data_IF_111616407369
#
_entry.id   IF_111616407369
#
_cell.length_a   1.000
_cell.length_b   1.000
_cell.length_c   1.000
_cell.angle_alpha   90.00
_cell.angle_beta   90.00
_cell.angle_gamma   90.00
#
_symmetry.space_group_name_H-M   'P 1'
#
loop_
_entity.id
_entity.type
_entity.pdbx_description
1 polymer ?
#
# COMPACT_ATOMS: atom_id res chain seq x y z
N UNK A 1 -61.56 30.62 19.98
CA UNK A 1 -62.02 31.05 18.62
C UNK A 1 -60.93 30.47 17.44
N UNK A 2 -61.29 29.48 16.70
CA UNK A 2 -61.88 29.56 15.74
C UNK A 2 -61.30 30.72 14.82
N UNK A 3 -60.72 30.04 13.54
CA UNK A 3 -60.76 29.25 12.15
C UNK A 3 -60.08 28.92 11.16
N UNK A 4 -59.13 28.34 10.60
CA UNK A 4 -59.31 27.80 9.72
C UNK A 4 -58.54 28.82 8.25
N UNK A 5 -58.03 28.44 7.16
CA UNK A 5 -58.14 26.87 6.23
C UNK A 5 -56.92 26.71 5.78
N UNK A 6 -56.24 25.56 5.38
CA UNK A 6 -56.44 24.40 4.39
C UNK A 6 -56.62 25.04 2.54
N UNK A 7 -55.71 24.36 1.96
CA UNK A 7 -55.68 22.86 1.57
C UNK A 7 -54.54 22.69 0.81
N UNK A 8 -53.58 21.50 0.48
CA UNK A 8 -54.07 19.93 -0.70
C UNK A 8 -52.58 20.73 -1.40
N UNK A 9 -52.26 19.42 -2.17
CA UNK A 9 -52.20 18.40 -2.56
C UNK A 9 -50.80 17.86 -2.51
N UNK A 10 -50.31 16.26 -2.21
CA UNK A 10 -50.84 14.79 -2.28
C UNK A 10 -50.42 13.89 -3.89
N UNK A 11 -49.90 13.06 -3.73
CA UNK A 11 -50.24 11.63 -3.99
C UNK A 11 -48.60 11.18 -3.34
N UNK A 12 -49.33 9.82 -3.04
CA UNK A 12 -49.73 8.39 -3.32
C UNK A 12 -48.82 7.64 -4.08
N UNK A 13 -48.39 6.38 -3.63
CA UNK A 13 -49.49 5.46 -3.22
C UNK A 13 -47.92 4.21 -2.04
N UNK A 14 -48.16 3.49 -1.05
CA UNK A 14 -49.26 2.64 -0.65
C UNK A 14 -48.80 1.32 -1.27
N UNK A 15 -48.64 -0.07 -1.55
CA UNK A 15 -49.21 -0.87 0.39
C UNK A 15 -48.60 -2.07 0.34
N UNK A 16 -48.55 -2.24 1.49
CA UNK A 16 -48.31 -3.90 2.30
C UNK A 16 -47.44 -4.94 1.79
N UNK A 17 -46.83 -6.10 2.67
CA UNK A 17 -47.61 -6.99 3.76
C UNK A 17 -46.82 -7.26 4.84
N UNK A 18 -48.05 -7.16 6.25
CA UNK A 18 -47.42 -7.65 7.48
C UNK A 18 -46.86 -8.93 7.49
N UNK A 19 -46.15 -8.73 9.14
CA UNK A 19 -46.22 -10.01 9.77
C UNK A 19 -45.49 -10.07 10.94
N UNK A 20 -45.72 -10.16 12.42
CA UNK A 20 -46.13 -10.56 13.69
C UNK A 20 -44.25 -10.38 14.21
N UNK A 21 -44.11 -9.68 15.10
CA UNK A 21 -43.74 -9.74 16.95
C UNK A 21 -42.75 -11.10 17.18
N UNK A 22 -42.00 -10.71 17.96
CA UNK A 22 -41.21 -11.07 18.93
C UNK A 22 -40.39 -12.08 19.02
N UNK A 23 -39.14 -11.69 19.39
CA UNK A 23 -38.34 -12.18 20.63
C UNK A 23 -36.87 -11.32 20.57
N UNK A 24 -36.19 -11.71 21.97
CA UNK A 24 -35.55 -11.01 23.09
C UNK A 24 -33.36 -10.84 21.89
N UNK A 25 -33.51 -9.72 22.72
CA UNK A 25 -32.32 -9.86 23.03
C UNK A 25 -30.84 -10.40 21.76
N UNK A 26 -30.17 -9.53 21.30
CA UNK A 26 -28.78 -9.69 21.69
C UNK A 26 -28.16 -7.89 20.74
N UNK A 27 -27.42 -7.51 21.96
CA UNK A 27 -26.67 -6.45 21.57
C UNK A 27 -25.48 -6.79 20.08
N UNK A 28 -25.81 -6.13 18.89
CA UNK A 28 -25.03 -6.15 18.16
C UNK A 28 -24.60 -4.39 17.99
N UNK A 29 -23.23 -4.91 18.21
CA UNK A 29 -22.30 -3.37 18.38
C UNK A 29 -22.07 -3.95 16.77
N UNK A 30 -22.40 -2.98 15.41
CA UNK A 30 -21.61 -3.20 14.23
C UNK A 30 -20.59 -2.83 14.69
N UNK A 31 -19.55 -3.39 14.62
CA UNK A 31 -18.43 -2.99 14.50
C UNK A 31 -17.95 -2.72 12.68
N UNK A 32 -18.15 -1.58 12.35
CA UNK A 32 -17.71 -1.32 10.85
C UNK A 32 -16.43 -1.52 10.99
N UNK A 33 -15.56 -2.34 10.26
CA UNK A 33 -14.22 -2.12 9.85
C UNK A 33 -14.43 -0.97 8.84
N UNK A 34 -14.56 0.24 9.26
CA UNK A 34 -14.07 1.15 8.45
C UNK A 34 -12.88 1.12 7.58
N UNK A 35 -13.20 0.24 6.51
CA UNK A 35 -11.91 0.07 5.48
C UNK A 35 -11.54 1.29 5.42
N UNK A 36 -10.08 1.74 5.65
CA UNK A 36 -9.03 2.42 5.94
C UNK A 36 -9.47 3.82 4.83
N UNK A 37 -9.50 5.18 4.33
CA UNK A 37 -9.99 5.42 3.53
C UNK A 37 -8.74 5.54 2.54
N UNK A 38 -9.06 5.47 0.91
CA UNK A 38 -8.21 5.88 0.18
C UNK A 38 -7.99 7.52 -0.09
N UNK A 39 -6.63 7.96 0.21
CA UNK A 39 -6.26 9.49 0.33
C UNK A 39 -6.60 9.82 -1.14
N UNK A 40 -6.97 11.27 -1.16
CA UNK A 40 -7.35 11.72 -2.52
C UNK A 40 -5.57 11.98 -2.75
N UNK A 41 -6.29 11.85 -4.27
CA UNK A 41 -5.01 11.63 -5.70
C UNK A 41 -4.38 9.99 -5.42
N UNK A 42 -4.64 9.05 -4.42
CA UNK A 42 -4.28 7.93 -4.78
C UNK A 42 -5.11 6.96 -5.05
N UNK A 43 -5.10 5.58 -5.81
CA UNK A 43 -5.61 4.73 -6.38
C UNK A 43 -5.38 3.38 -4.72
N UNK A 44 -6.18 2.63 -4.45
CA UNK A 44 -5.96 1.31 -3.71
C UNK A 44 -5.44 0.44 -4.89
N UNK A 45 -4.51 -0.54 -4.71
CA UNK A 45 -4.44 -1.84 -5.00
C UNK A 45 -3.76 -3.06 -3.94
N UNK A 46 -4.25 -4.29 -4.59
CA UNK A 46 -3.72 -5.64 -3.63
C UNK A 46 -3.17 -6.14 -4.45
N UNK A 47 -2.11 -5.95 -3.12
CA UNK A 47 -0.71 -7.57 -3.59
C UNK A 47 -1.45 -8.76 -3.47
N UNK A 48 -1.33 -9.32 -4.56
CA UNK A 48 -2.39 -10.80 -4.43
C UNK A 48 -1.64 -11.92 -3.66
N UNK A 49 -0.29 -11.51 -3.33
CA UNK A 49 0.45 -12.73 -2.50
C UNK A 49 0.53 -12.63 -1.15
N UNK A 50 0.75 -11.24 -0.95
CA UNK A 50 0.64 -11.29 0.01
C UNK A 50 -0.98 -10.46 0.62
N UNK A 51 -1.70 -10.36 -0.33
CA UNK A 51 -3.45 -9.94 -0.09
C UNK A 51 -3.33 -8.83 0.91
N UNK A 52 -1.72 -8.12 1.07
CA UNK A 52 -2.52 -6.72 1.37
C UNK A 52 -2.99 -5.28 0.87
N UNK A 53 -4.02 -4.74 1.02
CA UNK A 53 -4.29 -3.45 0.24
C UNK A 53 -3.25 -2.03 0.70
N UNK A 54 -3.11 -1.29 -0.47
CA UNK A 54 -2.33 0.00 0.64
C UNK A 54 -2.48 0.63 -1.22
N UNK A 55 -2.37 2.04 -0.41
CA UNK A 55 -2.94 3.52 -1.68
C UNK A 55 -1.38 3.71 -2.26
N UNK A 56 -1.12 3.88 -3.20
CA UNK A 56 -0.47 4.46 -4.01
C UNK A 56 -0.64 5.79 -5.04
N UNK A 57 -0.54 6.49 -5.30
CA UNK A 57 -0.82 8.04 -6.03
C UNK A 57 -1.41 7.26 -7.28
N UNK A 58 -2.21 8.13 -7.97
CA UNK A 58 -3.02 7.55 -8.86
C UNK A 58 -2.39 7.43 -10.52
N UNK A 59 -1.80 7.98 -10.81
CA UNK A 59 -0.83 8.04 -11.84
C UNK A 59 0.53 7.49 -12.27
N UNK A 60 0.45 6.33 -11.34
CA UNK A 60 2.00 5.27 -11.01
C UNK A 60 1.06 4.24 -12.01
N UNK A 61 2.35 3.46 -13.11
CA UNK A 61 1.97 2.21 -13.39
C UNK A 61 2.44 1.10 -12.16
N UNK A 62 1.57 0.03 -12.66
CA UNK A 62 1.70 -0.90 -11.03
C UNK A 62 1.81 -2.06 -12.38
N UNK A 63 2.66 -3.23 -11.62
CA UNK A 63 3.10 -4.23 -12.44
C UNK A 63 3.08 -5.43 -11.63
N UNK A 64 1.74 -6.22 -11.78
CA UNK A 64 1.66 -7.52 -10.69
C UNK A 64 1.93 -8.66 -11.87
N UNK A 65 2.69 -9.60 -10.66
CA UNK A 65 3.55 -10.54 -11.30
C UNK A 65 2.49 -11.82 -11.68
N UNK A 66 1.27 -11.53 -11.07
CA UNK A 66 0.03 -12.71 -11.64
C UNK A 66 -0.36 -12.41 -13.08
N UNK A 67 -0.17 -11.26 -13.60
CA UNK A 67 -0.52 -10.89 -14.95
C UNK A 67 0.83 -10.83 -15.92
N UNK A 68 0.95 -11.83 -16.08
CA UNK A 68 2.19 -12.23 -16.73
C UNK A 68 2.28 -11.42 -17.87
N UNK A 69 1.64 -10.88 -18.69
CA UNK A 69 1.54 -10.67 -20.35
C UNK A 69 1.83 -9.22 -19.47
N UNK A 70 0.89 -8.47 -18.79
CA UNK A 70 1.40 -7.23 -18.41
C UNK A 70 2.56 -6.75 -17.71
N UNK A 71 3.05 -7.71 -16.96
CA UNK A 71 4.01 -7.47 -16.20
C UNK A 71 5.16 -8.22 -17.04
N UNK A 72 5.59 -8.51 -18.28
CA UNK A 72 6.42 -8.51 -19.31
C UNK A 72 6.35 -6.95 -19.60
N UNK A 73 5.14 -7.00 -20.27
CA UNK A 73 5.58 -5.38 -21.18
C UNK A 73 5.79 -4.65 -20.60
N UNK A 74 5.18 -4.32 -19.00
CA UNK A 74 5.70 -3.33 -17.93
C UNK A 74 7.31 -3.46 -17.64
N UNK A 75 7.71 -4.68 -17.67
CA UNK A 75 9.71 -4.82 -17.42
C UNK A 75 10.70 -4.36 -18.80
N UNK A 76 9.90 -4.56 -19.86
CA UNK A 76 10.32 -3.76 -20.84
C UNK A 76 10.44 -2.73 -21.05
N UNK A 77 9.53 -1.90 -20.72
CA UNK A 77 9.18 -0.75 -20.55
C UNK A 77 10.13 -0.03 -19.49
N UNK A 78 10.42 -0.51 -18.60
CA UNK A 78 10.79 -0.06 -17.00
C UNK A 78 12.06 -0.49 -17.77
N UNK A 79 12.61 -0.94 -18.04
CA UNK A 79 14.06 -1.66 -18.65
C UNK A 79 14.58 -0.59 -19.51
N UNK A 80 13.55 -0.58 -20.57
CA UNK A 80 14.63 0.63 -21.54
C UNK A 80 14.27 2.11 -20.94
N UNK A 81 13.25 2.57 -20.29
CA UNK A 81 13.32 3.90 -19.76
C UNK A 81 14.01 4.05 -18.89
N UNK A 82 14.87 2.76 -17.81
CA UNK A 82 16.28 3.22 -16.84
C UNK A 82 17.03 3.11 -17.68
N UNK A 83 17.36 2.54 -19.05
CA UNK A 83 18.47 2.23 -19.64
C UNK A 83 18.53 1.00 -19.10
N UNK A 84 17.89 0.24 -18.18
CA UNK A 84 18.79 -1.41 -17.62
C UNK A 84 18.33 -2.34 -18.58
N UNK A 85 19.14 -3.89 -18.46
CA UNK A 85 18.69 -4.75 -19.28
C UNK A 85 17.24 -5.43 -18.76
N UNK A 86 16.71 -5.90 -19.29
CA UNK A 86 15.25 -6.18 -18.60
C UNK A 86 15.19 -7.54 -17.91
N UNK A 87 16.68 -8.48 -17.82
CA UNK A 87 17.07 -9.40 -16.68
C UNK A 87 17.56 -9.13 -15.40
N UNK A 88 17.98 -7.36 -15.42
CA UNK A 88 18.57 -6.87 -14.16
C UNK A 88 16.95 -6.82 -13.38
N UNK A 89 16.21 -6.03 -14.48
CA UNK A 89 14.62 -5.38 -13.81
C UNK A 89 13.64 -7.02 -13.01
N UNK A 90 14.03 -8.02 -13.75
CA UNK A 90 13.26 -9.00 -13.12
C UNK A 90 14.32 -9.73 -12.16
N UNK A 91 14.93 -10.04 -12.27
CA UNK A 91 15.82 -9.82 -10.97
C UNK A 91 15.35 -9.52 -9.75
N UNK A 92 16.03 -7.84 -9.76
CA UNK A 92 15.48 -7.06 -8.59
C UNK A 92 13.59 -7.18 -8.36
N UNK A 93 12.69 -7.89 -9.23
CA UNK A 93 11.42 -7.50 -8.90
C UNK A 93 10.90 -9.25 -8.62
N UNK A 94 12.16 -10.31 -8.23
CA UNK A 94 11.70 -11.69 -8.73
C UNK A 94 10.77 -12.13 -7.21
N UNK A 95 11.25 -11.07 -6.50
CA UNK A 95 10.81 -12.04 -4.78
C UNK A 95 9.19 -10.90 -4.39
N UNK A 96 8.64 -9.93 -5.57
CA UNK A 96 8.09 -9.12 -5.09
C UNK A 96 6.57 -9.53 -6.06
N UNK A 97 5.35 -9.25 -5.16
CA UNK A 97 4.38 -10.24 -5.62
C UNK A 97 3.56 -8.75 -6.56
N UNK A 98 3.74 -7.56 -6.54
CA UNK A 98 3.24 -5.91 -7.24
C UNK A 98 4.35 -4.98 -6.58
N UNK A 99 4.30 -4.34 -8.39
CA UNK A 99 5.39 -3.26 -8.47
C UNK A 99 4.52 -1.87 -8.34
N UNK A 100 4.90 -0.74 -8.03
CA UNK A 100 4.28 0.46 -8.48
C UNK A 100 5.26 1.68 -8.71
N UNK A 101 5.71 2.14 -9.59
CA UNK A 101 6.42 3.22 -10.25
C UNK A 101 5.49 4.39 -10.64
N UNK A 102 6.41 5.80 -10.46
CA UNK A 102 5.75 6.48 -10.52
C UNK A 102 6.06 6.95 -12.53
N UNK A 103 5.80 7.75 -12.60
CA UNK A 103 5.51 8.15 -14.38
C UNK A 103 6.87 8.74 -14.74
N UNK A 104 7.57 7.93 -15.70
CA UNK A 104 9.10 8.41 -16.04
C UNK A 104 8.72 9.26 -17.66
N UNK A 105 8.54 10.45 -17.12
CA UNK A 105 8.88 11.45 -17.39
C UNK A 105 10.08 12.28 -17.69
N UNK A 106 11.12 11.84 -16.83
CA UNK A 106 12.27 12.68 -17.02
C UNK A 106 13.12 11.90 -16.94
N UNK A 107 14.65 11.43 -17.91
CA UNK A 107 15.29 10.29 -17.87
C UNK A 107 16.40 10.67 -16.85
N UNK A 108 16.75 11.50 -15.73
CA UNK A 108 17.22 12.42 -14.57
C UNK A 108 17.33 12.30 -13.60
N UNK A 109 16.01 12.27 -12.72
CA UNK A 109 15.35 11.90 -11.45
C UNK A 109 15.39 10.33 -11.32
N UNK A 110 16.37 10.23 -10.31
CA UNK A 110 15.77 8.81 -9.13
C UNK A 110 14.14 8.96 -8.94
N UNK A 111 13.39 8.02 -9.00
CA UNK A 111 11.88 8.21 -9.62
C UNK A 111 11.71 7.09 -7.78
N UNK A 112 10.54 7.66 -7.71
CA UNK A 112 9.87 6.97 -6.38
C UNK A 112 9.26 5.59 -7.41
N UNK A 113 9.30 4.77 -6.22
CA UNK A 113 8.79 3.34 -6.16
C UNK A 113 7.88 3.14 -5.24
N UNK A 114 7.13 2.17 -5.02
CA UNK A 114 6.63 1.18 -4.13
C UNK A 114 7.16 -0.34 -4.87
N UNK A 115 7.50 -1.27 -4.22
CA UNK A 115 7.89 -2.70 -3.78
C UNK A 115 6.81 -3.44 -2.62
N UNK A 116 6.12 -4.34 -3.23
CA UNK A 116 4.75 -5.00 -1.87
C UNK A 116 5.80 -6.30 -2.56
N UNK A 117 6.46 -7.33 -1.52
CA UNK A 117 6.52 -8.37 -1.06
C UNK A 117 5.69 -9.69 -0.57
N UNK A 118 5.73 -10.50 -1.02
CA UNK A 118 4.73 -11.70 -0.59
C UNK A 118 5.00 -11.91 1.25
N UNK A 119 3.90 -12.30 1.56
CA UNK A 119 3.84 -12.03 3.04
C UNK A 119 4.43 -13.82 3.40
N UNK A 120 5.88 -13.35 4.00
CA UNK A 120 6.26 -15.08 4.47
C UNK A 120 5.56 -15.80 5.39
N UNK A 121 5.26 -16.74 5.04
CA UNK A 121 4.51 -17.29 5.76
C UNK A 121 5.12 -17.97 7.69
N UNK A 122 6.45 -17.51 7.70
CA UNK A 122 7.19 -17.85 9.22
C UNK A 122 6.91 -16.56 10.22
N UNK A 123 6.23 -15.36 9.86
CA UNK A 123 5.96 -13.95 10.48
C UNK A 123 4.79 -13.67 11.38
N UNK A 124 4.46 -14.53 12.26
CA UNK A 124 3.07 -14.10 12.76
C UNK A 124 3.67 -13.23 14.17
N UNK A 125 4.78 -12.56 14.25
CA UNK A 125 4.63 -11.55 14.56
C UNK A 125 5.74 -10.35 13.75
N UNK A 126 6.01 -9.06 14.30
CA UNK A 126 6.59 -8.22 14.14
C UNK A 126 7.89 -8.05 13.76
N UNK A 127 9.01 -8.07 12.95
CA UNK A 127 10.32 -7.79 13.33
C UNK A 127 10.98 -7.19 14.30
N UNK A 128 11.95 -7.28 15.34
CA UNK A 128 12.88 -6.37 16.49
C UNK A 128 13.29 -5.63 15.53
N UNK A 129 13.93 -4.65 15.89
CA UNK A 129 15.09 -3.62 15.65
C UNK A 129 16.21 -4.10 14.95
N UNK A 130 16.33 -5.19 16.06
CA UNK A 130 17.98 -6.25 15.64
C UNK A 130 17.74 -6.88 14.22
N UNK A 131 16.83 -7.67 14.27
CA UNK A 131 16.17 -8.38 13.03
C UNK A 131 16.23 -7.41 11.67
N UNK A 132 15.34 -6.28 11.71
CA UNK A 132 15.11 -5.70 10.99
C UNK A 132 16.62 -5.34 10.40
N UNK A 133 17.56 -4.80 11.38
CA UNK A 133 18.71 -4.35 10.77
C UNK A 133 19.68 -5.40 10.33
N UNK A 134 19.37 -6.92 10.72
CA UNK A 134 20.51 -7.80 10.15
C UNK A 134 19.87 -7.75 8.64
N UNK A 135 18.97 -7.66 8.54
CA UNK A 135 18.13 -7.67 6.91
C UNK A 135 18.15 -7.12 5.67
N UNK A 136 18.61 -5.81 6.48
CA UNK A 136 19.44 -4.76 5.53
C UNK A 136 20.29 -5.02 4.40
N UNK A 137 20.20 -5.01 3.31
CA UNK A 137 21.06 -5.13 1.85
C UNK A 137 22.42 -4.23 1.87
N UNK A 138 23.69 -5.22 1.67
CA UNK A 138 24.72 -4.63 1.35
C UNK A 138 24.78 -2.84 0.59
N UNK A 139 25.47 -1.86 2.00
CA UNK A 139 25.65 -0.72 0.97
C UNK A 139 24.10 -0.01 1.44
N UNK A 140 23.33 -0.70 2.57
CA UNK A 140 22.31 -0.06 3.13
C UNK A 140 22.87 0.72 4.41
N UNK A 141 22.64 1.78 4.83
CA UNK A 141 22.54 2.63 6.19
C UNK A 141 21.40 2.43 7.16
N UNK A 142 21.08 1.97 8.18
CA UNK A 142 20.12 1.79 8.57
C UNK A 142 20.02 3.09 9.74
N UNK A 143 18.41 3.46 9.55
CA UNK A 143 18.86 5.25 10.14
C UNK A 143 17.19 4.87 11.50
N UNK A 144 16.50 4.26 11.75
CA UNK A 144 15.80 4.06 12.19
C UNK A 144 14.09 2.79 12.47
N UNK A 145 14.15 2.72 12.99
CA UNK A 145 12.62 1.91 13.53
C UNK A 145 11.67 2.49 14.01
N UNK A 146 10.73 2.18 13.89
CA UNK A 146 9.50 2.84 14.30
C UNK A 146 7.58 2.57 14.50
N UNK A 147 7.39 1.99 15.44
CA UNK A 147 6.18 1.18 15.00
C UNK A 147 5.48 2.33 14.91
N UNK A 148 4.40 1.58 14.57
CA UNK A 148 3.34 2.44 13.80
C UNK A 148 1.78 1.56 14.06
N UNK A 149 0.60 2.40 13.93
CA UNK A 149 -0.83 1.34 13.78
C UNK A 149 -1.41 1.71 12.72
N UNK A 150 -1.95 0.45 11.80
CA UNK A 150 -2.69 0.74 10.77
C UNK A 150 -4.27 -0.22 11.33
N UNK A 151 -5.12 -0.13 10.46
CA UNK A 151 -6.44 -0.74 10.73
C UNK A 151 -6.52 -1.97 11.23
N UNK A 152 -5.27 -2.85 10.81
CA UNK A 152 -4.77 -4.28 11.25
C UNK A 152 -4.25 -4.52 12.09
N UNK A 153 -3.69 -3.50 12.96
CA UNK A 153 -3.35 -3.99 14.36
C UNK A 153 -2.10 -3.23 14.40
N UNK A 154 -0.96 -3.51 14.84
CA UNK A 154 0.47 -3.06 15.08
C UNK A 154 1.50 -3.14 13.67
N UNK A 155 2.12 -2.10 13.50
CA UNK A 155 3.56 -2.48 11.97
C UNK A 155 4.25 -1.85 12.50
N UNK A 156 5.22 -1.65 11.69
CA UNK A 156 6.90 -1.03 12.08
C UNK A 156 7.27 -0.45 10.48
N UNK A 157 8.05 0.65 10.51
CA UNK A 157 8.52 1.41 9.54
C UNK A 157 9.91 1.24 10.02
N UNK A 158 10.92 1.36 8.99
CA UNK A 158 12.82 0.95 9.44
C UNK A 158 12.50 1.98 7.95
N UNK A 159 13.65 3.24 8.51
CA UNK A 159 13.79 4.18 7.52
C UNK A 159 15.28 3.57 7.35
N UNK A 160 15.84 3.72 5.75
CA UNK A 160 16.88 3.17 5.46
C UNK A 160 18.13 4.47 4.07
N UNK A 161 19.03 4.31 4.54
CA UNK A 161 19.57 5.20 3.20
C UNK A 161 20.37 4.06 2.37
N UNK A 162 20.03 3.92 0.97
CA UNK A 162 20.89 3.04 -0.04
C UNK A 162 21.83 4.25 -0.59
N UNK A 163 22.86 3.44 -0.33
CA UNK A 163 24.02 4.12 -1.21
C UNK A 163 24.48 3.42 -2.24
N UNK A 164 24.53 3.90 -3.79
CA UNK A 164 25.08 3.32 -4.91
C UNK A 164 26.71 2.19 -4.73
N UNK A 165 26.44 0.98 -4.95
CA UNK A 165 27.74 0.32 -4.59
C UNK A 165 28.43 0.65 -6.16
N UNK A 166 29.86 0.50 -5.36
CA UNK A 166 31.15 1.38 -6.09
C UNK A 166 31.06 0.65 -7.75
N UNK A 167 31.75 1.69 -8.12
CA UNK A 167 31.33 1.48 -9.60
C UNK A 167 30.19 1.52 -10.74
N UNK A 168 28.80 2.73 -9.90
CA UNK A 168 27.63 2.94 -10.28
C UNK A 168 28.12 4.02 -10.74
N UNK A 169 27.89 4.37 -11.84
CA UNK A 169 27.54 5.87 -12.57
C UNK A 169 26.40 6.87 -11.99
N UNK A 170 26.80 7.10 -10.98
CA UNK A 170 25.69 8.53 -10.50
C UNK A 170 25.75 8.13 -8.94
N UNK A 171 25.83 9.30 -8.56
CA UNK A 171 25.94 9.90 -6.76
C UNK A 171 24.39 9.93 -6.49
N UNK A 172 23.23 8.86 -6.60
CA UNK A 172 22.29 9.09 -6.34
C UNK A 172 21.96 8.16 -5.03
N UNK A 173 22.36 8.64 -3.80
CA UNK A 173 21.35 8.16 -2.69
C UNK A 173 20.04 7.81 -2.81
N UNK A 174 19.64 6.94 -2.42
CA UNK A 174 17.99 6.43 -2.73
C UNK A 174 17.70 6.66 -1.03
N UNK A 175 16.36 7.03 -0.91
CA UNK A 175 15.95 7.13 0.59
C UNK A 175 15.11 5.75 0.51
N UNK A 176 14.91 5.18 1.65
CA UNK A 176 14.31 3.67 1.70
C UNK A 176 13.10 3.60 2.73
N UNK A 177 12.05 2.99 2.50
CA UNK A 177 11.23 2.68 3.92
C UNK A 177 11.15 0.82 3.88
N UNK A 178 11.08 0.50 4.84
CA UNK A 178 10.89 -1.01 4.79
C UNK A 178 9.79 -0.91 6.01
N UNK A 179 8.56 -1.01 5.55
CA UNK A 179 7.19 -1.36 6.22
C UNK A 179 6.68 -3.27 6.27
N UNK A 180 6.75 -3.40 7.62
CA UNK A 180 5.71 -4.20 8.69
C UNK A 180 4.74 -3.70 8.58
N UNK A 181 3.59 -4.31 7.43
CA UNK A 181 2.12 -4.56 7.96
C UNK A 181 1.59 -5.59 8.17
N UNK A 182 0.28 -6.05 9.49
CA UNK A 182 -0.23 -6.74 9.91
C UNK A 182 -1.35 -7.04 8.75
N UNK A 183 -1.35 -8.28 8.28
CA UNK A 183 -2.61 -8.37 7.21
C UNK A 183 -2.93 -10.27 7.51
N UNK A 184 -4.29 -10.33 7.82
CA UNK A 184 -4.98 -11.83 7.86
C UNK A 184 -3.90 -12.68 9.04
N UNK A 185 -3.30 -12.02 9.96
CA UNK A 185 -2.67 -12.46 11.18
C UNK A 185 -1.52 -13.16 10.80
N UNK A 186 -0.75 -12.10 9.45
CA UNK A 186 0.94 -12.21 9.28
C UNK A 186 1.32 -11.30 9.10
N UNK A 187 2.28 -10.93 8.93
CA UNK A 187 3.31 -9.72 8.37
C UNK A 187 3.28 -9.97 6.68
N UNK A 188 3.13 -8.86 6.23
CA UNK A 188 3.69 -8.65 4.97
C UNK A 188 4.42 -6.69 5.21
N UNK A 189 5.67 -7.55 3.54
CA UNK A 189 6.63 -6.39 3.49
C UNK A 189 6.60 -5.15 2.41
N UNK A 190 6.22 -4.34 2.57
CA UNK A 190 6.24 -2.99 1.58
C UNK A 190 7.73 -2.75 1.49
N UNK A 191 8.79 -2.43 0.42
CA UNK A 191 9.61 -1.12 -0.10
C UNK A 191 9.07 -0.26 -0.59
N UNK A 192 9.26 1.07 0.30
CA UNK A 192 9.62 2.54 -0.80
C UNK A 192 10.68 2.85 -0.60
N UNK A 193 10.95 3.19 -1.99
CA UNK A 193 12.01 3.84 -2.35
C UNK A 193 11.64 5.70 -2.87
N UNK A 194 12.47 6.10 -2.66
CA UNK A 194 12.24 7.61 -3.24
C UNK A 194 13.58 8.81 -3.43
N UNK A 195 13.88 9.33 -3.81
CA UNK A 195 15.13 10.49 -4.19
C UNK A 195 15.12 10.98 -3.26
N UNK A 196 14.36 11.30 -1.92
CA UNK A 196 14.31 12.04 -0.98
C UNK A 196 13.80 11.47 0.25
N UNK A 197 14.23 11.46 1.53
CA UNK A 197 13.42 11.52 2.68
C UNK A 197 12.12 11.77 2.57
N UNK A 198 11.49 13.12 2.98
CA UNK A 198 10.18 13.37 2.33
C UNK A 198 9.58 12.56 2.08
N UNK A 199 9.74 12.38 0.43
CA UNK A 199 8.88 11.30 -0.54
C UNK A 199 8.83 10.36 -0.37
N UNK A 200 9.79 9.49 0.38
CA UNK A 200 9.85 8.15 0.88
C UNK A 200 9.08 8.12 2.37
N UNK A 201 8.79 9.52 3.45
CA UNK A 201 7.87 8.96 4.20
C UNK A 201 6.44 9.70 3.61
N UNK A 202 6.52 10.57 2.74
CA UNK A 202 4.96 10.99 2.59
C UNK A 202 4.37 9.91 2.00
N UNK A 203 4.95 8.64 1.20
CA UNK A 203 4.20 7.45 0.86
C UNK A 203 4.63 6.62 1.43
N UNK A 204 5.29 6.15 2.44
CA UNK A 204 5.14 5.18 3.86
C UNK A 204 3.65 5.38 4.43
N UNK A 205 3.57 6.73 4.97
CA UNK A 205 2.54 6.93 5.28
C UNK A 205 0.83 6.77 4.86
N UNK A 206 1.33 7.42 3.48
CA UNK A 206 -0.44 6.94 2.94
C UNK A 206 -0.83 5.49 2.75
N UNK A 207 0.55 4.64 2.88
CA UNK A 207 0.63 3.25 2.97
C UNK A 207 -0.31 3.00 4.36
N UNK A 208 0.92 3.15 5.51
CA UNK A 208 0.36 3.09 6.39
C UNK A 208 -1.28 3.51 7.00
N UNK A 209 -1.60 4.28 6.32
CA UNK A 209 -2.91 4.80 6.63
C UNK A 209 -3.99 4.34 5.68
N UNK A 210 -3.58 3.61 4.87
CA UNK A 210 -4.78 2.88 4.05
C UNK A 210 -4.44 1.59 4.12
N UNK A 211 -3.22 0.40 4.35
CA UNK A 211 -2.95 -0.70 4.89
C UNK A 211 -4.35 -1.75 5.55
N UNK A 212 -4.61 -2.21 4.92
CA UNK A 212 -5.83 -3.60 5.00
C UNK A 212 -5.40 -4.72 4.39
#
# INVERSE_FOLDING_TARGET
>A
MKLTQRISAAATALVLATGLAACAGQSQESFSTEVPPTPAGHTMITAKGSRISYAVPSDWTTLERADTRGFEEGVQKYAKEMHLDPSTVRSSLRDADTFSCAPLTDAAVLRASVLALASTTDGTRMPTEQEAKQDLDEGSTFLSYTSVKTSNGEGAVVATQVHPGEGATGPAISHQRLLFLPVDGKTASVVVKAATAEEADALADAIVASAN
#
